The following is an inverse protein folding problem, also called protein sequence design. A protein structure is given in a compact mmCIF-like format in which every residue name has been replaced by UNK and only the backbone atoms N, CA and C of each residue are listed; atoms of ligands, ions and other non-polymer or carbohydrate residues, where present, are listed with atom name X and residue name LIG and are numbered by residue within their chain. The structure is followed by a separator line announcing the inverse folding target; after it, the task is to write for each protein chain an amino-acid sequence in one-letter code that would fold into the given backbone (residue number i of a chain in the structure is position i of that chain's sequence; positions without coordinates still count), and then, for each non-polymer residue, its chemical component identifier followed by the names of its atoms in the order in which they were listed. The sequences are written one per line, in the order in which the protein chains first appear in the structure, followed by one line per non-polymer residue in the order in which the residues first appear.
data_IF_857679544138
#
_entry.id   IF_857679544138
#
_cell.length_a   1.000
_cell.length_b   1.000
_cell.length_c   1.000
_cell.angle_alpha   90.00
_cell.angle_beta   90.00
_cell.angle_gamma   90.00
#
_symmetry.space_group_name_H-M   'P 1'
#
loop_
_entity.id
_entity.type
_entity.pdbx_description
1 polymer ?
#
# COMPACT_ATOMS: atom_id res chain seq x y z
N UNK A 1 13.94 -2.28 -1.90
CA UNK A 1 12.29 -1.98 -2.47
C UNK A 1 11.44 -2.48 -1.44
N UNK A 2 10.53 -0.98 -1.21
CA UNK A 2 9.67 -0.65 0.11
C UNK A 2 8.50 -1.65 -0.21
N UNK A 3 8.44 -2.85 0.66
CA UNK A 3 7.12 -4.01 0.58
C UNK A 3 5.68 -3.62 0.87
N UNK A 4 5.41 -2.13 0.62
CA UNK A 4 3.92 -1.80 1.02
C UNK A 4 3.31 -2.12 -0.29
N UNK A 5 3.96 -2.39 -1.66
CA UNK A 5 3.29 -2.57 -2.77
C UNK A 5 2.91 -4.00 -3.29
N UNK A 6 3.38 -4.86 -1.90
CA UNK A 6 2.66 -6.40 -2.08
C UNK A 6 1.34 -6.79 -1.39
N UNK A 7 0.64 -6.25 -0.47
CA UNK A 7 -0.09 -6.01 -0.12
C UNK A 7 -1.64 -6.00 -0.26
N UNK A 8 -2.01 -5.43 -1.51
CA UNK A 8 -3.14 -5.00 -1.94
C UNK A 8 -3.58 -6.62 -2.95
N UNK A 9 -2.87 -7.66 -3.15
CA UNK A 9 -3.18 -8.56 -3.96
C UNK A 9 -3.04 -10.00 -2.70
N UNK A 10 -2.53 -10.06 -2.29
CA UNK A 10 -2.26 -11.55 -1.94
C UNK A 10 -3.04 -11.92 -0.31
N UNK A 11 -4.44 -11.88 -0.53
CA UNK A 11 -4.88 -12.23 1.03
C UNK A 11 -5.60 -13.80 0.29
N UNK A 12 -5.13 -14.71 -0.45
CA UNK A 12 -5.90 -15.72 -0.96
C UNK A 12 -4.80 -17.17 -1.57
N UNK A 13 -3.54 -17.30 -0.44
CA UNK A 13 -2.90 -18.48 -0.63
C UNK A 13 -2.38 -18.66 0.48
N UNK A 14 -2.07 -19.88 1.51
CA UNK A 14 -2.91 -21.38 0.72
C UNK A 14 -3.04 -22.32 2.04
N UNK A 15 -4.00 -22.53 2.64
CA UNK A 15 -4.29 -23.61 3.61
C UNK A 15 -4.24 -25.05 3.10
N UNK A 16 -3.54 -25.92 2.23
CA UNK A 16 -3.50 -26.90 2.44
C UNK A 16 -3.10 -27.98 3.60
N UNK A 17 -4.04 -28.05 3.76
CA UNK A 17 -4.13 -29.22 5.46
C UNK A 17 -3.72 -31.15 5.02
N UNK A 18 -2.66 -31.40 5.77
CA UNK A 18 -2.60 -32.59 5.60
C UNK A 18 -3.65 -33.90 5.19
N UNK A 19 -3.71 -34.78 4.48
CA UNK A 19 -4.23 -36.02 4.16
C UNK A 19 -4.28 -36.75 5.02
N UNK A 20 -5.15 -37.21 6.22
CA UNK A 20 -5.03 -37.38 7.23
C UNK A 20 -5.76 -39.27 6.77
N UNK A 21 -5.07 -40.18 7.03
CA UNK A 21 -4.59 -41.61 7.12
C UNK A 21 -5.62 -42.55 8.32
N UNK A 22 -6.20 -43.84 7.62
CA UNK A 22 -7.48 -44.61 8.61
C UNK A 22 -6.87 -45.30 9.38
N UNK A 23 -6.72 -45.15 10.97
CA UNK A 23 -5.94 -45.88 11.45
C UNK A 23 -7.19 -46.69 12.64
N UNK A 24 -6.77 -47.93 12.99
CA UNK A 24 -8.01 -48.46 13.91
C UNK A 24 -9.05 -48.05 14.93
N UNK A 25 -9.89 -48.64 15.21
CA UNK A 25 -10.66 -48.62 16.29
C UNK A 25 -10.29 -48.78 17.90
N UNK A 26 -10.33 -47.20 18.43
CA UNK A 26 -10.04 -47.49 20.06
C UNK A 26 -11.40 -47.29 20.48
N UNK A 27 -11.78 -47.84 21.73
CA UNK A 27 -12.63 -48.31 22.47
C UNK A 27 -13.44 -47.34 23.17
N UNK A 28 -14.71 -47.30 24.11
CA UNK A 28 -15.28 -46.66 24.83
C UNK A 28 -15.28 -45.59 24.85
N UNK A 29 -15.90 -44.36 24.40
CA UNK A 29 -15.70 -42.91 24.14
C UNK A 29 -16.12 -42.25 25.05
N UNK A 30 -15.20 -42.02 26.14
CA UNK A 30 -15.78 -40.39 26.87
C UNK A 30 -16.85 -39.44 26.14
N UNK A 31 -18.17 -38.85 26.80
CA UNK A 31 -19.42 -37.99 26.25
C UNK A 31 -18.17 -37.23 25.85
N UNK A 32 -18.51 -37.19 24.22
CA UNK A 32 -17.62 -36.00 23.78
C UNK A 32 -17.89 -34.33 24.14
N UNK A 33 -16.97 -33.62 24.62
CA UNK A 33 -17.06 -32.16 24.94
C UNK A 33 -17.57 -31.57 24.50
N UNK A 34 -18.20 -30.37 24.62
CA UNK A 34 -19.50 -29.66 23.36
C UNK A 34 -18.26 -29.28 22.61
N UNK A 35 -17.96 -29.25 21.25
CA UNK A 35 -17.37 -28.35 20.32
C UNK A 35 -17.47 -26.91 20.63
N UNK A 36 -16.40 -26.22 20.88
CA UNK A 36 -16.76 -25.30 20.53
C UNK A 36 -17.22 -24.54 19.63
N UNK A 37 -18.22 -23.43 19.64
CA UNK A 37 -18.62 -23.10 19.11
C UNK A 37 -18.35 -21.35 18.80
N UNK A 38 -17.35 -21.93 17.81
CA UNK A 38 -17.07 -20.46 16.90
C UNK A 38 -18.28 -19.56 16.24
N UNK A 39 -19.16 -18.69 16.81
CA UNK A 39 -19.61 -17.73 16.20
C UNK A 39 -18.82 -16.20 15.90
N UNK A 40 -18.47 -16.47 14.78
CA UNK A 40 -17.82 -15.41 14.32
C UNK A 40 -18.46 -13.81 14.02
N UNK A 41 -18.33 -12.93 15.12
CA UNK A 41 -18.90 -11.57 15.62
C UNK A 41 -19.42 -10.94 14.29
N UNK A 42 -20.45 -10.91 14.13
CA UNK A 42 -20.85 -10.34 12.67
C UNK A 42 -20.30 -9.20 11.93
N UNK A 43 -19.52 -9.43 11.32
CA UNK A 43 -19.40 -7.74 10.43
C UNK A 43 -20.51 -7.37 10.06
N UNK A 44 -21.16 -6.21 10.66
CA UNK A 44 -21.90 -5.15 10.25
C UNK A 44 -21.41 -4.59 9.69
N UNK A 45 -20.84 -4.20 8.87
CA UNK A 45 -20.36 -3.71 7.77
C UNK A 45 -21.83 -2.80 7.23
N UNK A 46 -22.32 -2.28 8.41
CA UNK A 46 -23.85 -1.31 8.36
C UNK A 46 -23.22 -0.29 6.91
N UNK A 47 -23.97 -0.69 5.98
CA UNK A 47 -24.02 0.37 4.92
C UNK A 47 -24.27 1.60 4.95
N UNK A 48 -24.20 1.89 5.95
CA UNK A 48 -23.94 3.46 6.79
C UNK A 48 -23.05 4.21 6.08
N UNK A 49 -23.09 5.45 5.18
CA UNK A 49 -22.25 6.02 4.60
C UNK A 49 -20.79 6.36 4.73
N UNK A 50 -20.14 5.46 3.31
CA UNK A 50 -18.94 5.25 3.32
C UNK A 50 -17.92 6.66 3.42
N UNK A 51 -17.47 6.65 4.58
CA UNK A 51 -16.96 8.49 5.16
C UNK A 51 -15.79 8.14 5.55
N UNK A 52 -14.93 8.82 6.46
CA UNK A 52 -13.70 9.56 6.99
C UNK A 52 -13.83 8.49 8.28
N UNK A 53 -14.89 8.21 9.08
CA UNK A 53 -15.17 6.92 10.15
C UNK A 53 -14.88 5.56 9.53
N UNK A 54 -15.00 5.58 8.34
CA UNK A 54 -14.95 4.14 7.64
C UNK A 54 -13.49 3.01 7.65
N UNK A 55 -12.63 4.53 7.92
CA UNK A 55 -11.57 3.84 7.42
C UNK A 55 -10.47 3.40 8.63
N UNK A 56 -11.43 3.63 9.74
CA UNK A 56 -10.77 2.47 10.71
C UNK A 56 -12.40 1.91 11.08
N UNK A 57 -12.26 0.28 11.98
CA UNK A 57 -13.12 -0.37 12.89
C UNK A 57 -13.78 0.80 13.59
N UNK A 58 -15.45 1.27 14.04
CA UNK A 58 -15.80 1.97 14.80
C UNK A 58 -15.08 1.05 15.77
N UNK A 59 -14.84 1.86 16.60
CA UNK A 59 -14.25 2.18 18.32
C UNK A 59 -15.08 1.06 18.97
N UNK A 60 -15.36 0.20 18.74
CA UNK A 60 -16.01 -0.70 19.84
C UNK A 60 -14.79 -1.49 20.82
N UNK A 61 -13.72 -0.84 20.90
CA UNK A 61 -12.64 -0.94 21.51
C UNK A 61 -12.70 -2.26 20.98
N UNK A 62 -11.84 -3.74 22.79
CA UNK A 62 -11.30 -4.52 22.32
C UNK A 62 -12.08 -5.56 22.84
N UNK A 63 -13.12 -5.88 21.70
CA UNK A 63 -13.94 -6.48 22.17
C UNK A 63 -14.21 -8.24 22.05
N UNK A 64 -14.93 -8.76 22.66
CA UNK A 64 -14.87 -10.24 22.46
C UNK A 64 -15.18 -11.00 21.01
N UNK A 65 -14.58 -11.41 20.24
CA UNK A 65 -14.66 -12.25 19.38
C UNK A 65 -15.17 -13.75 19.35
N UNK A 66 -14.31 -14.51 20.52
CA UNK A 66 -15.20 -15.85 21.09
C UNK A 66 -14.99 -16.36 22.55
N UNK A 67 -15.42 -17.08 22.84
CA UNK A 67 -15.79 -17.81 24.02
C UNK A 67 -15.53 -19.02 24.15
N UNK A 68 -14.20 -19.81 25.10
CA UNK A 68 -14.65 -21.66 25.45
C UNK A 68 -14.57 -21.19 26.82
N UNK A 69 -15.43 -22.00 27.32
CA UNK A 69 -15.66 -22.18 29.03
C UNK A 69 -15.92 -20.88 29.54
N UNK A 70 -14.12 -20.66 29.98
CA UNK A 70 -13.99 -19.39 31.06
C UNK A 70 -13.30 -17.99 30.20
N UNK A 71 -12.49 -18.63 29.15
CA UNK A 71 -11.62 -18.25 28.69
C UNK A 71 -12.52 -17.16 27.51
N UNK A 72 -12.01 -15.83 27.00
CA UNK A 72 -11.96 -15.04 26.61
C UNK A 72 -11.72 -14.56 25.67
N UNK A 73 -11.54 -14.89 24.34
CA UNK A 73 -11.30 -14.05 23.07
C UNK A 73 -11.14 -13.12 22.45
N UNK A 74 -10.19 -11.88 23.03
CA UNK A 74 -10.45 -10.69 22.33
C UNK A 74 -9.84 -10.12 21.20
N UNK A 75 -9.93 -9.04 20.50
CA UNK A 75 -9.72 -8.47 19.30
C UNK A 75 -7.91 -8.47 20.08
N UNK A 76 -7.33 -7.92 20.48
CA UNK A 76 -5.72 -7.73 20.88
C UNK A 76 -5.14 -8.86 20.73
N UNK A 77 -5.89 -10.08 21.67
CA UNK A 77 -5.40 -11.55 21.33
C UNK A 77 -4.88 -11.75 20.08
N UNK A 78 -5.82 -11.57 18.90
CA UNK A 78 -5.55 -11.86 17.82
C UNK A 78 -4.32 -11.55 17.02
N UNK A 79 -4.26 -10.22 17.38
CA UNK A 79 -3.10 -9.17 16.76
C UNK A 79 -1.62 -9.85 17.70
N UNK A 80 -1.89 -9.88 19.19
CA UNK A 80 -0.61 -10.60 19.54
C UNK A 80 -0.01 -12.32 19.16
N UNK A 81 -1.27 -12.45 18.90
CA UNK A 81 -1.07 -14.29 17.81
C UNK A 81 -0.96 -14.05 16.73
N UNK A 82 -0.47 -12.34 15.71
CA UNK A 82 -0.24 -12.59 14.93
C UNK A 82 0.73 -12.15 14.74
N UNK A 83 1.56 -11.49 15.90
CA UNK A 83 2.85 -10.70 16.53
C UNK A 83 4.12 -11.92 16.35
N UNK A 84 3.29 -13.25 17.16
CA UNK A 84 3.98 -13.76 17.37
C UNK A 84 4.17 -15.27 16.31
N UNK A 85 3.51 -15.37 15.57
CA UNK A 85 3.38 -15.86 14.36
C UNK A 85 4.00 -16.01 12.73
N UNK A 86 4.20 -14.43 13.26
CA UNK A 86 4.36 -13.86 11.25
C UNK A 86 4.71 -12.23 12.12
N UNK A 87 5.41 -11.46 12.53
CA UNK A 87 5.71 -10.39 13.03
C UNK A 87 5.88 -9.90 11.95
N UNK A 88 6.39 -9.87 10.39
CA UNK A 88 6.54 -9.36 9.24
C UNK A 88 5.40 -8.86 9.13
N UNK A 89 3.84 -10.06 9.12
CA UNK A 89 2.50 -9.48 8.37
C UNK A 89 2.00 -8.18 9.24
N UNK A 90 2.21 -9.05 10.37
CA UNK A 90 1.90 -7.78 11.87
C UNK A 90 2.27 -6.36 11.16
N UNK A 91 4.06 -5.98 11.34
CA UNK A 91 4.40 -4.86 10.96
C UNK A 91 3.21 -4.37 9.73
N UNK A 92 3.11 -5.08 8.99
CA UNK A 92 2.84 -4.47 7.51
C UNK A 92 1.40 -3.95 7.06
N UNK A 93 0.83 -4.41 8.19
CA UNK A 93 -0.59 -4.38 8.90
C UNK A 93 -0.32 -2.69 9.50
N UNK A 94 0.28 -3.04 10.27
CA UNK A 94 0.53 -1.73 11.34
C UNK A 94 0.82 -0.68 10.32
N UNK A 95 1.59 -0.28 9.87
CA UNK A 95 2.23 0.46 8.65
C UNK A 95 1.19 0.67 7.69
N UNK A 96 0.22 -0.22 7.29
CA UNK A 96 -1.18 0.13 6.67
C UNK A 96 -2.21 0.82 7.22
N UNK A 97 -1.86 0.76 8.12
CA UNK A 97 -3.18 1.55 9.75
C UNK A 97 -2.56 2.57 9.84
N UNK A 98 -1.03 3.23 9.59
CA UNK A 98 -0.15 4.61 10.04
C UNK A 98 -0.94 4.86 8.88
N UNK A 99 -0.22 4.64 7.40
CA UNK A 99 -0.95 5.16 6.25
C UNK A 99 -2.63 5.82 6.14
N UNK A 100 -3.28 4.75 6.36
CA UNK A 100 -4.93 5.31 6.26
C UNK A 100 -5.22 6.18 7.60
N UNK A 101 -4.08 6.24 8.37
CA UNK A 101 -4.59 7.73 9.33
C UNK A 101 -4.09 8.82 8.67
N UNK A 102 -2.73 8.78 8.29
CA UNK A 102 -2.48 9.95 7.74
C UNK A 102 -3.48 10.66 6.27
N UNK A 103 -3.98 9.05 5.62
CA UNK A 103 -4.81 9.27 5.20
C UNK A 103 -5.67 9.77 4.83
N UNK A 104 -6.47 9.50 6.18
CA UNK A 104 -7.54 10.49 7.10
C UNK A 104 -7.80 11.76 7.18
N UNK A 105 -6.28 12.09 7.72
CA UNK A 105 -6.25 13.51 8.23
C UNK A 105 -5.47 14.43 7.33
N UNK A 106 -5.32 13.90 6.10
CA UNK A 106 -4.63 14.85 4.88
C UNK A 106 -5.87 14.52 4.12
N UNK A 107 -6.56 13.83 3.90
CA UNK A 107 -8.16 13.68 3.22
C UNK A 107 -9.23 14.80 3.70
N UNK A 108 -9.15 15.21 4.95
CA UNK A 108 -9.77 15.72 5.67
C UNK A 108 -9.63 17.23 5.11
N UNK A 109 -8.59 17.74 5.55
CA UNK A 109 -7.69 18.87 5.71
C UNK A 109 -8.15 19.37 4.51
N UNK A 110 -8.15 18.95 3.12
CA UNK A 110 -7.80 19.00 1.59
C UNK A 110 -9.30 18.80 1.04
N UNK A 111 -10.36 18.23 1.64
CA UNK A 111 -11.63 17.96 1.11
C UNK A 111 -11.81 17.00 0.20
N UNK A 112 -10.39 15.58 0.33
CA UNK A 112 -10.54 14.78 -1.48
C UNK A 112 -11.53 13.68 -0.95
N UNK A 113 -12.64 13.59 -1.69
CA UNK A 113 -13.96 12.88 -2.15
C UNK A 113 -13.29 12.01 -3.01
N UNK A 114 -13.72 10.42 -3.09
CA UNK A 114 -14.20 9.52 -4.02
C UNK A 114 -15.60 9.80 -4.72
N UNK A 115 -15.23 10.17 -6.19
CA UNK A 115 -15.95 9.75 -5.99
C UNK A 115 -16.87 8.21 -6.99
N UNK A 116 -17.98 8.60 -6.37
CA UNK A 116 -19.15 7.44 -6.89
C UNK A 116 -18.68 6.65 -7.93
N UNK A 117 -19.33 7.12 -9.22
CA UNK A 117 -18.77 6.75 -10.53
C UNK A 117 -17.23 5.87 -10.29
N UNK A 118 -16.03 6.41 -9.83
CA UNK A 118 -14.83 5.72 -9.98
C UNK A 118 -15.19 4.58 -8.75
N UNK A 119 -15.84 4.57 -7.47
CA UNK A 119 -16.10 3.50 -6.24
C UNK A 119 -16.81 2.57 -7.03
N UNK A 120 -17.80 2.95 -8.12
CA UNK A 120 -18.60 1.44 -8.52
C UNK A 120 -17.84 1.05 -9.17
N UNK A 121 -16.97 1.74 -10.32
CA UNK A 121 -16.67 1.03 -11.09
C UNK A 121 -15.32 0.18 -10.37
N UNK A 122 -14.51 0.27 -9.40
CA UNK A 122 -13.75 -0.20 -8.69
C UNK A 122 -14.54 -1.51 -8.42
N UNK A 123 -15.73 -1.13 -7.75
CA UNK A 123 -16.29 -2.11 -6.55
C UNK A 123 -16.65 -3.78 -8.18
N UNK A 124 -17.14 -3.10 -8.97
CA UNK A 124 -17.22 -4.08 -9.97
C UNK A 124 -16.29 -4.98 -10.60
N UNK A 125 -15.03 -4.34 -10.66
CA UNK A 125 -13.74 -5.02 -10.95
C UNK A 125 -13.19 -6.27 -9.93
N UNK A 126 -13.17 -5.53 -8.48
CA UNK A 126 -12.71 -6.56 -7.68
C UNK A 126 -13.73 -7.49 -7.36
N UNK A 127 -15.69 -7.46 -7.67
CA UNK A 127 -16.36 -8.75 -7.77
C UNK A 127 -15.91 -9.42 -8.79
N UNK A 128 -15.94 -8.92 -10.10
CA UNK A 128 -15.61 -10.12 -11.32
C UNK A 128 -14.04 -10.61 -11.02
N UNK A 129 -13.29 -10.18 -9.87
CA UNK A 129 -11.73 -10.87 -9.44
C UNK A 129 -12.32 -11.79 -8.69
N UNK A 130 -13.36 -11.69 -7.94
CA UNK A 130 -14.17 -12.29 -6.96
C UNK A 130 -14.62 -13.91 -7.14
N UNK A 131 -15.73 -13.22 -8.87
CA UNK A 131 -16.36 -14.36 -9.71
C UNK A 131 -15.15 -15.43 -10.01
N UNK A 132 -14.33 -14.93 -10.80
CA UNK A 132 -13.08 -15.75 -11.34
C UNK A 132 -12.41 -16.85 -10.57
N UNK A 133 -12.42 -16.21 -9.45
CA UNK A 133 -11.28 -17.00 -8.48
C UNK A 133 -12.27 -18.02 -7.59
N UNK A 134 -13.65 -17.91 -7.46
CA UNK A 134 -14.76 -18.46 -7.28
C UNK A 134 -14.87 -19.65 -8.72
N UNK A 135 -14.86 -18.98 -9.94
CA UNK A 135 -15.11 -20.11 -10.92
C UNK A 135 -14.09 -21.14 -11.18
N UNK A 136 -13.03 -20.66 -10.78
CA UNK A 136 -11.68 -21.23 -11.39
C UNK A 136 -11.31 -22.59 -9.97
N UNK A 137 -11.54 -22.05 -8.73
CA UNK A 137 -11.33 -23.26 -7.29
C UNK A 137 -12.84 -23.75 -7.10
N UNK A 138 -14.06 -23.52 -7.63
CA UNK A 138 -15.20 -24.19 -6.95
C UNK A 138 -15.83 -25.53 -7.93
N UNK A 139 -14.84 -25.30 -9.22
CA UNK A 139 -15.64 -26.55 -10.04
C UNK A 139 -16.85 -26.63 -10.64
N UNK A 140 -17.65 -25.20 -10.14
CA UNK A 140 -19.35 -26.12 -9.69
C UNK A 140 -19.90 -26.49 -9.31
N UNK A 141 -19.09 -27.06 -8.08
CA UNK A 141 -20.17 -27.66 -7.07
C UNK A 141 -20.61 -27.19 -6.31
N UNK A 142 -20.61 -25.64 -5.90
CA UNK A 142 -20.93 -24.94 -4.86
C UNK A 142 -21.78 -23.71 -5.65
N UNK A 143 -22.25 -22.98 -5.19
CA UNK A 143 -22.58 -21.55 -4.86
C UNK A 143 -21.71 -20.72 -4.80
N UNK A 144 -21.69 -19.29 -5.36
CA UNK A 144 -20.66 -18.33 -4.62
C UNK A 144 -21.25 -18.16 -3.50
N UNK A 145 -22.24 -18.20 -3.18
CA UNK A 145 -22.97 -17.68 -1.51
C UNK A 145 -21.99 -18.84 -0.56
N UNK A 146 -22.41 -19.80 -0.92
CA UNK A 146 -22.06 -20.81 -0.26
C UNK A 146 -20.34 -20.88 0.05
N UNK A 147 -19.42 -20.25 -1.11
CA UNK A 147 -18.00 -20.68 -1.19
C UNK A 147 -17.67 -19.53 -0.37
N UNK A 148 -18.39 -17.65 -0.30
CA UNK A 148 -18.60 -16.76 0.45
C UNK A 148 -18.14 -17.74 1.97
N UNK A 149 -19.50 -17.59 2.32
CA UNK A 149 -19.72 -18.17 3.73
C UNK A 149 -18.73 -19.10 4.04
N UNK A 150 -18.36 -20.33 3.29
CA UNK A 150 -17.30 -21.34 4.04
C UNK A 150 -15.95 -20.61 4.20
N UNK A 151 -15.89 -19.27 3.35
CA UNK A 151 -14.12 -18.97 3.13
C UNK A 151 -13.88 -17.79 3.71
N UNK A 152 -14.98 -16.77 3.83
CA UNK A 152 -14.74 -15.92 4.21
C UNK A 152 -15.69 -16.03 6.08
N UNK A 153 -16.30 -16.49 6.35
CA UNK A 153 -17.53 -16.50 7.35
C UNK A 153 -18.49 -15.29 7.33
N UNK A 154 -18.77 -15.04 6.22
CA UNK A 154 -20.04 -13.79 6.01
C UNK A 154 -20.52 -14.10 5.33
N UNK A 155 -21.95 -13.51 5.12
CA UNK A 155 -23.13 -12.99 4.17
C UNK A 155 -22.78 -12.80 3.00
N UNK A 156 -23.08 -12.99 1.92
CA UNK A 156 -23.20 -12.24 0.61
C UNK A 156 -23.05 -10.64 1.01
N UNK A 157 -23.93 -10.34 1.32
CA UNK A 157 -24.13 -8.92 1.37
C UNK A 157 -23.12 -8.06 2.51
N UNK A 158 -22.68 -8.43 3.48
CA UNK A 158 -21.88 -8.79 4.00
C UNK A 158 -20.36 -8.43 3.44
N UNK A 159 -20.00 -9.44 2.67
CA UNK A 159 -18.62 -9.61 1.84
C UNK A 159 -18.84 -8.25 0.97
N UNK A 160 -19.92 -7.78 0.71
CA UNK A 160 -20.19 -7.01 -0.82
C UNK A 160 -20.04 -5.72 -0.56
N UNK A 161 -20.31 -5.28 0.58
CA UNK A 161 -20.22 -4.07 1.85
C UNK A 161 -18.62 -4.10 2.58
N UNK A 162 -18.03 -5.30 2.35
CA UNK A 162 -16.51 -5.14 2.79
C UNK A 162 -15.72 -5.06 1.30
N UNK A 163 -16.10 -5.45 0.15
CA UNK A 163 -15.50 -5.20 -1.00
C UNK A 163 -15.78 -3.74 -1.45
N UNK A 164 -17.30 -3.27 -1.09
CA UNK A 164 -17.46 -1.57 -1.18
C UNK A 164 -15.67 -0.84 -0.34
N UNK A 165 -16.10 -0.99 0.90
CA UNK A 165 -15.47 -0.36 1.88
C UNK A 165 -13.76 -0.17 1.21
N UNK A 166 -13.33 -1.77 0.93
CA UNK A 166 -11.72 -2.08 0.67
C UNK A 166 -11.58 -0.99 -0.68
N UNK A 167 -12.07 -1.45 -1.62
CA UNK A 167 -12.51 -0.27 -3.20
C UNK A 167 -12.36 1.21 -2.23
N UNK A 168 -13.33 1.66 -1.78
CA UNK A 168 -12.88 2.82 -0.92
C UNK A 168 -11.92 3.39 -0.46
N UNK A 169 -11.25 2.50 0.28
CA UNK A 169 -10.16 3.28 1.13
C UNK A 169 -9.13 2.85 0.43
N UNK A 170 -8.82 1.98 -0.96
CA UNK A 170 -8.08 1.92 -2.08
C UNK A 170 -7.66 2.97 -2.47
N UNK A 171 -8.97 3.44 -3.31
CA UNK A 171 -9.59 4.69 -4.12
C UNK A 171 -8.63 6.21 -2.97
N UNK A 172 -9.54 6.50 -1.65
CA UNK A 172 -9.24 7.28 -1.35
C UNK A 172 -7.76 7.77 -0.94
N UNK A 173 -7.21 6.52 -0.53
CA UNK A 173 -5.54 6.76 -0.53
C UNK A 173 -5.05 7.18 -1.78
N UNK A 174 -5.24 6.28 -3.01
CA UNK A 174 -4.91 6.68 -4.40
C UNK A 174 -5.35 8.58 -5.13
N UNK A 175 -6.10 8.82 -4.29
CA UNK A 175 -6.30 10.46 -4.74
C UNK A 175 -5.65 11.46 -4.14
N UNK A 176 -5.88 10.69 -2.45
CA UNK A 176 -5.51 11.82 -1.24
C UNK A 176 -4.02 12.17 -1.40
N UNK A 177 -3.08 10.42 -1.67
CA UNK A 177 -1.50 10.94 -2.05
C UNK A 177 -1.21 11.61 -3.34
N UNK A 178 -1.82 11.33 -4.33
CA UNK A 178 -1.61 11.78 -5.88
C UNK A 178 -2.31 13.50 -5.64
N UNK A 179 -3.00 13.94 -4.90
CA UNK A 179 -3.48 15.40 -4.83
C UNK A 179 -2.69 15.76 -4.24
N UNK A 180 -1.83 15.45 -2.61
CA UNK A 180 -0.75 15.97 -2.18
C UNK A 180 0.32 16.55 -2.41
N UNK A 181 0.83 15.05 -3.43
CA UNK A 181 1.79 15.39 -4.56
C UNK A 181 2.06 16.58 -5.22
N UNK A 182 1.06 16.34 -5.74
CA UNK A 182 0.31 17.86 -7.15
C UNK A 182 0.63 19.20 -6.39
N UNK A 183 -0.10 19.05 -5.26
CA UNK A 183 -0.25 20.73 -4.17
C UNK A 183 1.39 20.85 -3.65
N UNK A 184 2.38 19.71 -3.50
CA UNK A 184 3.54 20.25 -3.22
C UNK A 184 4.47 20.80 -4.28
N UNK A 185 3.75 20.31 -5.10
CA UNK A 185 5.07 19.86 -6.74
C UNK A 185 6.22 19.24 -6.19
N UNK A 186 7.18 19.57 -7.19
CA UNK A 186 8.64 18.30 -6.66
C UNK A 186 9.40 18.45 -7.78
N UNK A 187 10.38 17.58 -7.72
CA UNK A 187 11.36 17.71 -8.53
C UNK A 187 11.47 16.27 -8.98
N UNK A 188 11.46 15.70 -10.02
CA UNK A 188 12.41 14.26 -9.99
C UNK A 188 13.28 14.48 -10.86
N UNK A 189 14.99 13.51 -10.26
CA UNK A 189 15.71 13.79 -10.58
C UNK A 189 16.50 11.93 -10.62
N UNK A 190 17.95 12.12 -11.31
CA UNK A 190 18.36 11.14 -11.23
C UNK A 190 19.92 11.25 -10.45
N UNK A 191 20.13 10.61 -9.10
CA UNK A 191 21.11 10.93 -8.56
C UNK A 191 22.31 10.20 -8.61
N UNK A 192 23.56 10.24 -8.53
CA UNK A 192 24.73 10.36 -8.66
C UNK A 192 25.25 10.02 -7.13
N UNK A 193 26.17 9.33 -6.68
CA UNK A 193 26.92 9.34 -5.50
C UNK A 193 28.15 8.74 -5.35
N UNK A 194 28.99 8.93 -5.37
CA UNK A 194 30.74 8.60 -5.13
C UNK A 194 31.16 8.87 -3.24
N UNK A 195 31.94 7.97 -4.00
CA UNK A 195 32.95 7.81 -2.03
C UNK A 195 33.65 9.12 -2.42
N UNK A 196 34.24 9.98 -3.05
CA UNK A 196 35.01 10.69 -3.13
C UNK A 196 34.68 12.28 -4.33
N UNK A 197 34.80 13.31 -3.70
CA UNK A 197 34.65 14.43 -4.75
C UNK A 197 35.36 14.36 -6.37
N UNK A 198 36.64 13.81 -6.30
CA UNK A 198 37.47 13.35 -7.52
C UNK A 198 36.53 12.51 -8.24
N UNK A 199 36.35 11.16 -7.63
CA UNK A 199 35.19 10.75 -8.22
C UNK A 199 33.84 11.16 -8.89
N UNK A 200 33.03 11.81 -8.10
CA UNK A 200 32.49 12.40 -8.36
C UNK A 200 32.40 13.27 -9.73
N UNK A 201 33.35 14.13 -10.05
CA UNK A 201 33.42 15.10 -10.78
C UNK A 201 34.00 14.12 -11.78
N UNK A 202 34.55 13.35 -12.19
CA UNK A 202 35.12 12.20 -13.26
C UNK A 202 34.21 11.63 -13.78
N UNK A 203 33.15 11.49 -12.90
CA UNK A 203 31.69 10.92 -13.32
C UNK A 203 30.76 11.62 -14.23
N UNK A 204 30.82 12.86 -13.76
CA UNK A 204 29.86 13.84 -13.73
C UNK A 204 30.58 14.48 -15.58
N UNK A 205 32.01 14.38 -15.77
CA UNK A 205 32.62 15.13 -16.45
C UNK A 205 32.34 13.84 -17.70
N UNK A 206 32.26 12.77 -17.55
CA UNK A 206 31.77 11.42 -18.64
C UNK A 206 31.05 11.99 -19.17
N UNK A 207 29.76 12.07 -18.37
CA UNK A 207 28.22 12.41 -18.66
C UNK A 207 28.25 13.33 -19.30
N UNK A 208 28.75 14.46 -19.48
CA UNK A 208 28.99 16.09 -20.39
C UNK A 208 29.43 15.85 -21.77
N UNK A 209 30.42 14.77 -21.48
CA UNK A 209 30.78 14.04 -22.40
C UNK A 209 30.12 13.38 -23.23
N UNK A 210 28.71 13.14 -23.25
CA UNK A 210 27.58 12.20 -23.65
C UNK A 210 27.74 10.64 -23.03
N UNK A 211 28.22 10.44 -21.97
CA UNK A 211 27.86 9.24 -21.75
C UNK A 211 26.78 9.09 -20.64
N UNK A 212 25.91 8.17 -21.29
CA UNK A 212 24.61 7.26 -20.33
C UNK A 212 24.56 7.38 -18.92
N UNK A 213 23.86 8.63 -18.52
CA UNK A 213 23.61 8.48 -16.64
C UNK A 213 23.59 7.03 -15.98
N UNK A 214 22.17 6.36 -16.58
CA UNK A 214 21.76 5.37 -16.28
C UNK A 214 22.49 4.41 -15.82
N UNK A 215 23.83 4.07 -17.14
CA UNK A 215 24.88 3.05 -16.91
C UNK A 215 26.10 3.47 -16.06
N UNK A 216 25.84 4.62 -15.86
CA UNK A 216 27.30 4.78 -15.28
C UNK A 216 26.64 4.63 -13.55
N UNK A 217 25.55 4.84 -12.90
CA UNK A 217 25.29 5.00 -11.89
C UNK A 217 24.88 3.32 -11.35
N UNK A 218 24.32 2.67 -12.60
CA UNK A 218 24.77 1.62 -12.26
C UNK A 218 26.04 0.87 -11.92
N UNK A 219 26.82 1.23 -12.41
CA UNK A 219 28.02 0.72 -12.23
C UNK A 219 28.87 1.46 -10.99
N UNK A 220 28.52 2.33 -11.08
CA UNK A 220 29.51 3.06 -9.82
C UNK A 220 29.02 4.23 -9.09
N UNK A 221 27.65 4.23 -9.04
CA UNK A 221 26.78 4.76 -7.80
C UNK A 221 26.83 3.91 -6.78
N UNK A 222 27.23 4.60 -5.77
CA UNK A 222 26.96 4.11 -4.04
C UNK A 222 25.73 4.41 -3.42
N UNK A 223 24.59 5.02 -4.19
CA UNK A 223 23.17 5.46 -3.87
C UNK A 223 22.00 3.91 -3.97
N UNK A 224 21.35 3.34 -3.06
CA UNK A 224 20.80 2.63 -3.48
C UNK A 224 19.71 2.48 -4.98
N UNK A 225 19.45 4.24 -5.40
CA UNK A 225 18.79 4.38 -6.46
C UNK A 225 19.52 3.72 -7.85
N UNK A 226 20.79 3.67 -7.58
CA UNK A 226 22.14 3.17 -8.95
C UNK A 226 21.43 1.56 -9.69
N UNK A 227 20.37 0.66 -8.57
CA UNK A 227 19.88 -0.14 -9.40
C UNK A 227 19.07 0.14 -10.56
N UNK A 228 17.90 1.18 -10.41
CA UNK A 228 17.45 1.93 -11.72
C UNK A 228 18.18 2.74 -12.06
N UNK A 229 19.34 2.96 -12.23
CA UNK A 229 20.00 3.93 -12.78
C UNK A 229 20.13 5.33 -11.83
N UNK A 230 19.91 5.48 -11.24
CA UNK A 230 19.81 6.54 -10.28
C UNK A 230 18.47 7.20 -10.09
N UNK A 231 17.20 7.12 -10.82
CA UNK A 231 16.59 7.11 -10.86
C UNK A 231 15.47 6.93 -9.34
N UNK A 232 15.43 8.68 -8.60
CA UNK A 232 14.49 8.51 -7.20
C UNK A 232 12.54 8.78 -7.99
N UNK A 233 11.96 8.90 -6.90
CA UNK A 233 10.50 9.23 -6.91
C UNK A 233 10.36 10.62 -7.76
N UNK A 234 9.09 10.92 -7.86
CA UNK A 234 8.67 12.87 -8.00
C UNK A 234 9.52 13.02 -6.24
N UNK A 235 10.45 14.01 -5.87
CA UNK A 235 10.34 14.57 -4.53
C UNK A 235 9.73 15.86 -4.69
N UNK A 236 9.02 16.05 -3.05
CA UNK A 236 7.96 17.43 -3.19
C UNK A 236 9.04 18.35 -2.88
N UNK A 237 8.90 19.32 -2.93
CA UNK A 237 9.56 20.58 -3.14
C UNK A 237 9.62 20.77 -1.37
N UNK A 238 10.35 21.20 -0.76
CA UNK A 238 11.00 20.81 0.62
C UNK A 238 11.06 19.80 1.72
N UNK A 239 10.77 18.53 0.79
CA UNK A 239 11.30 17.02 1.08
C UNK A 239 13.05 17.09 1.68
N UNK A 240 13.31 16.82 2.86
CA UNK A 240 14.51 16.65 3.02
C UNK A 240 15.10 15.75 2.78
N UNK A 241 15.75 15.46 1.46
CA UNK A 241 16.03 15.06 0.52
C UNK A 241 17.77 15.42 -0.19
N UNK A 242 19.25 15.05 -0.35
CA UNK A 242 19.81 15.14 -0.68
C UNK A 242 19.46 15.68 -2.60
N UNK A 243 18.71 14.87 -2.90
CA UNK A 243 18.28 14.96 -4.45
C UNK A 243 17.82 16.19 -4.77
N UNK A 244 16.37 16.53 -3.46
CA UNK A 244 15.92 18.09 -3.18
C UNK A 244 17.00 19.67 -4.17
N UNK A 245 18.26 19.25 -2.56
CA UNK A 245 19.29 20.20 -2.35
C UNK A 245 19.91 20.39 -3.77
N UNK A 246 20.50 19.39 -4.11
CA UNK A 246 21.35 19.37 -4.97
C UNK A 246 20.95 19.53 -6.57
N UNK A 247 19.14 19.37 -6.76
CA UNK A 247 18.60 19.92 -7.80
C UNK A 247 18.27 21.35 -7.34
N UNK A 248 18.45 22.11 -6.69
CA UNK A 248 17.99 23.45 -6.33
C UNK A 248 18.92 24.21 -7.23
N UNK A 249 17.95 25.22 -8.16
CA UNK A 249 18.36 25.90 -9.37
C UNK A 249 18.96 25.60 -10.31
N UNK A 250 18.61 24.11 -10.28
CA UNK A 250 19.14 23.49 -11.83
C UNK A 250 18.27 22.79 -12.51
N UNK A 251 18.30 23.79 -14.20
CA UNK A 251 17.35 23.70 -14.85
C UNK A 251 17.08 22.20 -15.23
N UNK A 252 16.13 21.90 -15.68
CA UNK A 252 15.76 20.88 -16.36
C UNK A 252 16.47 20.08 -17.59
N UNK A 253 16.90 18.85 -17.30
CA UNK A 253 18.17 18.41 -18.22
C UNK A 253 19.03 18.68 -17.64
N UNK A 254 19.80 19.45 -16.92
CA UNK A 254 20.91 20.08 -16.30
C UNK A 254 21.30 19.44 -15.21
N UNK A 255 22.98 18.92 -15.58
CA UNK A 255 23.34 18.23 -14.39
C UNK A 255 23.97 19.10 -13.15
N UNK A 256 23.57 19.27 -11.53
CA UNK A 256 24.20 20.03 -10.73
C UNK A 256 25.49 19.78 -10.64
N UNK A 257 26.44 20.91 -9.79
CA UNK A 257 27.46 20.50 -9.37
C UNK A 257 27.87 19.47 -8.26
N UNK A 258 28.70 18.92 -8.19
CA UNK A 258 29.02 18.22 -7.31
C UNK A 258 29.47 18.47 -5.82
N UNK A 259 28.43 18.18 -5.15
CA UNK A 259 28.34 18.70 -3.66
C UNK A 259 28.87 17.65 -2.19
N UNK A 260 28.93 17.57 -1.58
CA UNK A 260 29.05 16.87 0.10
C UNK A 260 27.44 16.51 0.38
N UNK A 261 27.11 15.75 0.34
CA UNK A 261 26.27 14.54 1.56
C UNK A 261 26.62 13.76 2.15
N UNK A 262 26.49 14.08 3.37
CA UNK A 262 27.61 13.45 4.67
C UNK A 262 28.93 13.12 3.94
N UNK A 263 28.85 11.67 4.30
CA UNK A 263 30.58 11.67 3.97
C UNK A 263 30.62 11.03 2.45
N UNK A 264 29.46 11.54 1.44
CA UNK A 264 29.69 10.99 0.20
C UNK A 264 29.56 12.49 -0.30
N UNK A 265 29.80 12.48 -2.18
CA UNK A 265 29.92 13.41 -2.70
C UNK A 265 28.68 12.52 -3.71
N UNK A 266 27.85 13.87 -4.48
CA UNK A 266 26.98 13.50 -5.44
C UNK A 266 26.68 14.70 -6.31
N UNK A 267 26.25 13.96 -7.12
CA UNK A 267 25.12 15.19 -8.01
C UNK A 267 23.89 14.64 -8.99
N UNK A 268 23.29 15.64 -9.32
CA UNK A 268 21.67 15.15 -9.63
C UNK A 268 22.05 15.31 -10.96
N UNK A 269 21.10 14.86 -12.33
CA UNK A 269 20.23 15.42 -13.72
C UNK A 269 18.94 16.04 -12.87
N UNK A 270 18.13 16.90 -13.09
CA UNK A 270 17.05 17.14 -13.13
C UNK A 270 16.38 16.65 -13.66
N UNK A 271 15.20 15.77 -14.22
CA UNK A 271 14.48 15.15 -15.14
C UNK A 271 13.15 15.73 -15.65
N UNK A 272 12.88 16.58 -13.87
CA UNK A 272 11.46 17.00 -14.78
C UNK A 272 11.43 17.73 -13.46
N UNK A 273 10.18 19.12 -13.40
CA UNK A 273 9.96 19.71 -12.50
C UNK A 273 8.35 19.94 -12.64
N UNK A 274 7.64 19.97 -11.83
CA UNK A 274 6.41 20.03 -10.76
C UNK A 274 5.62 21.52 -10.01
N UNK A 275 5.21 22.69 -10.78
CA UNK A 275 5.00 23.51 -10.23
C UNK A 275 3.76 22.81 -9.07
N UNK A 276 3.55 24.10 -7.91
CA UNK A 276 2.83 23.53 -6.69
C UNK A 276 1.19 23.88 -7.33
N UNK A 277 0.50 22.79 -7.74
CA UNK A 277 -1.06 22.99 -8.01
C UNK A 277 -2.34 23.24 -6.75
N UNK A 278 -2.02 24.96 -6.39
CA UNK A 278 -2.81 25.16 -5.30
C UNK A 278 -4.42 24.80 -5.59
N UNK A 279 -5.26 24.28 -6.99
CA UNK A 279 -6.71 24.33 -6.92
C UNK A 279 -7.10 23.40 -5.94
N UNK A 280 -8.20 23.45 -5.80
CA UNK A 280 -8.95 22.59 -5.02
C UNK A 280 -9.11 21.40 -5.40
N UNK A 281 -9.38 20.65 -4.83
CA UNK A 281 -9.80 18.91 -5.43
C UNK A 281 -10.87 18.66 -5.85
N UNK A 282 -12.13 19.47 -5.95
CA UNK A 282 -13.27 19.35 -6.70
C UNK A 282 -12.40 19.46 -8.30
N UNK A 283 -11.93 20.53 -8.42
CA UNK A 283 -11.16 21.12 -10.09
C UNK A 283 -10.23 20.40 -10.27
N UNK A 284 -9.35 19.70 -9.48
CA UNK A 284 -8.45 18.90 -10.20
C UNK A 284 -8.76 17.26 -10.23
N UNK A 285 -9.80 16.72 -9.77
CA UNK A 285 -10.22 15.42 -9.96
C UNK A 285 -9.96 14.53 -10.77
N UNK A 286 -10.61 15.08 -11.60
CA UNK A 286 -10.88 14.41 -13.20
C UNK A 286 -9.40 14.47 -13.59
N UNK A 287 -8.40 15.17 -13.70
CA UNK A 287 -7.11 15.46 -13.99
C UNK A 287 -6.38 14.03 -12.80
N UNK A 288 -6.24 14.50 -11.73
CA UNK A 288 -6.25 13.01 -10.51
C UNK A 288 -6.71 11.61 -11.11
N UNK A 289 -7.62 11.51 -11.37
CA UNK A 289 -8.43 10.22 -12.19
C UNK A 289 -7.76 9.60 -12.98
N UNK A 290 -7.54 10.25 -14.08
CA UNK A 290 -7.02 10.18 -15.54
C UNK A 290 -5.45 9.93 -15.66
N UNK A 291 -4.85 10.77 -14.43
CA UNK A 291 -3.05 10.28 -13.92
C UNK A 291 -3.47 8.87 -13.20
N UNK A 292 -4.24 8.55 -12.77
CA UNK A 292 -4.43 7.31 -11.78
C UNK A 292 -4.50 6.36 -12.77
N UNK A 293 -5.20 6.38 -13.80
CA UNK A 293 -5.70 5.33 -14.56
C UNK A 293 -4.58 5.14 -15.43
N UNK A 294 -3.44 5.98 -15.62
CA UNK A 294 -2.55 5.52 -16.23
C UNK A 294 -1.28 5.20 -15.43
N UNK A 295 -1.07 5.97 -14.61
CA UNK A 295 -0.41 5.47 -13.45
C UNK A 295 -0.54 5.51 -12.06
N UNK A 296 -1.02 4.28 -11.72
CA UNK A 296 -1.29 4.15 -10.15
C UNK A 296 -0.15 4.59 -9.48
N UNK A 297 -0.83 5.13 -7.94
CA UNK A 297 0.40 5.55 -6.88
C UNK A 297 1.28 4.28 -6.20
N UNK A 298 2.47 4.32 -7.03
CA UNK A 298 3.86 4.28 -6.67
C UNK A 298 4.34 3.72 -5.27
N UNK A 299 4.49 2.65 -4.82
CA UNK A 299 5.35 2.77 -3.29
C UNK A 299 6.27 3.83 -3.12
N UNK A 300 7.32 4.50 -4.22
CA UNK A 300 8.05 5.36 -3.53
C UNK A 300 7.28 6.69 -2.89
N UNK A 301 6.04 6.89 -3.85
CA UNK A 301 4.76 8.51 -3.66
C UNK A 301 4.79 7.80 -2.06
N UNK A 302 3.93 6.99 -2.00
CA UNK A 302 3.93 6.13 -0.52
C UNK A 302 4.67 6.28 0.80
N UNK A 303 5.95 6.13 0.48
CA UNK A 303 6.94 6.39 1.35
C UNK A 303 7.07 7.99 1.66
N UNK A 304 7.15 9.04 0.91
CA UNK A 304 7.38 10.13 0.72
C UNK A 304 5.93 10.43 1.55
N UNK A 305 4.38 10.19 1.06
CA UNK A 305 3.56 10.93 1.83
C UNK A 305 3.48 10.12 3.45
N UNK A 306 3.94 9.56 3.67
CA UNK A 306 4.08 9.00 5.33
C UNK A 306 4.82 9.82 5.76
N UNK A 307 6.25 10.38 5.24
CA UNK A 307 6.99 11.26 6.15
C UNK A 307 6.63 12.59 6.16
#
# INVERSE_FOLDING_TARGET
MSRLALLALALVASCTGPRVETGEPIGTREPAAARPTYRPAPVTADRAELGFGSLFSRDDGDSVLASVSSVRVRKHHVFDRLLEIDPQRARELTELLVLDARVKVVAEKLDVQVPDSDLRLAVKREWARVERVFRQRSGGASTIDAWIERNYAMSRDAFLARVELLAWRRLLRSFTVRYQMRRRGGVAVQLFTAASAKAGLQYRGRIVEGADFATLARKHSVDRSAAVGGRLPLLPNGFDHPGVTLADEVAVGSLSQVRAIGERWGFVRVMDRRVPDTRPFAEAADEIRRELQRRPVESAELAVFIE
#
